data_IF_017483162948
#
_entry.id   IF_017483162948
#
_cell.length_a   1.000
_cell.length_b   1.000
_cell.length_c   1.000
_cell.angle_alpha   90.00
_cell.angle_beta   90.00
_cell.angle_gamma   90.00
#
_symmetry.space_group_name_H-M   'P 1'
#
loop_
_entity.id
_entity.type
_entity.pdbx_description
1 polymer ?
#
# COMPACT_ATOMS: atom_id res chain seq x y z
N UNK A 1 25.81 -27.90 25.13
CA UNK A 1 25.84 -26.23 24.11
C UNK A 1 24.41 -25.23 24.68
N UNK A 2 24.53 -24.69 25.25
CA UNK A 2 22.93 -23.99 25.56
C UNK A 2 23.05 -22.78 23.96
N UNK A 3 22.10 -23.27 23.53
CA UNK A 3 22.12 -21.82 22.21
C UNK A 3 22.48 -21.02 22.47
N UNK A 4 23.42 -20.05 21.94
CA UNK A 4 23.79 -18.44 22.27
C UNK A 4 22.38 -17.76 21.73
N UNK A 5 21.91 -16.75 22.35
CA UNK A 5 20.78 -16.39 22.00
C UNK A 5 21.51 -15.13 21.32
N UNK A 6 21.05 -15.15 20.03
CA UNK A 6 21.42 -13.98 18.77
C UNK A 6 20.46 -13.22 19.49
N UNK A 7 20.98 -11.95 20.00
CA UNK A 7 20.75 -10.69 20.14
C UNK A 7 20.23 -10.03 19.14
N UNK A 8 20.71 -10.13 18.06
CA UNK A 8 20.07 -9.39 16.49
C UNK A 8 20.15 -10.60 15.39
N UNK A 9 18.69 -9.67 14.31
CA UNK A 9 18.54 -10.58 13.29
C UNK A 9 19.21 -9.61 12.55
N UNK A 10 19.64 -10.45 11.43
CA UNK A 10 20.47 -9.91 10.03
C UNK A 10 19.14 -9.54 9.12
N UNK A 11 19.65 -8.72 7.98
CA UNK A 11 18.26 -8.22 7.40
C UNK A 11 17.79 -9.09 6.57
N UNK A 12 18.34 -10.15 6.09
CA UNK A 12 18.02 -11.33 5.36
C UNK A 12 17.17 -12.38 6.12
N UNK A 13 17.77 -12.20 7.38
CA UNK A 13 16.91 -12.98 8.68
C UNK A 13 15.63 -12.73 8.61
N UNK A 14 15.87 -11.18 8.86
CA UNK A 14 14.22 -10.72 9.22
C UNK A 14 13.19 -10.59 7.73
N UNK A 15 14.07 -10.99 6.46
CA UNK A 15 13.05 -10.36 5.29
C UNK A 15 12.76 -12.46 5.44
N UNK A 16 13.15 -13.04 5.52
CA UNK A 16 12.95 -14.67 5.55
C UNK A 16 11.99 -14.77 6.39
N UNK A 17 12.29 -14.16 7.78
CA UNK A 17 10.42 -13.89 8.97
C UNK A 17 9.53 -13.46 8.00
N UNK A 18 9.75 -12.40 7.59
CA UNK A 18 8.46 -11.31 6.89
C UNK A 18 7.80 -12.40 5.54
N UNK A 19 8.62 -13.33 4.69
CA UNK A 19 7.63 -13.89 3.57
C UNK A 19 7.44 -14.91 4.08
N UNK A 20 7.42 -15.41 5.14
CA UNK A 20 6.38 -16.50 6.29
C UNK A 20 5.59 -16.44 6.62
N UNK A 21 6.18 -15.03 7.18
CA UNK A 21 4.52 -14.60 7.82
C UNK A 21 3.17 -14.02 7.23
N UNK A 22 3.79 -13.13 6.65
CA UNK A 22 3.04 -12.40 5.27
C UNK A 22 2.03 -13.66 4.08
N UNK A 23 3.08 -14.36 3.46
CA UNK A 23 2.60 -15.78 3.09
C UNK A 23 1.39 -16.70 3.73
N UNK A 24 1.34 -16.36 5.03
CA UNK A 24 0.23 -17.55 5.68
C UNK A 24 -0.25 -16.79 6.24
N UNK A 25 -0.27 -15.62 7.02
CA UNK A 25 -1.69 -14.36 7.55
C UNK A 25 -2.52 -14.22 6.43
N UNK A 26 -3.34 -14.04 6.72
CA UNK A 26 -5.14 -13.81 6.18
C UNK A 26 -5.39 -12.48 6.93
N UNK A 27 -5.17 -12.46 8.20
CA UNK A 27 -6.16 -11.63 9.16
C UNK A 27 -4.70 -11.10 10.33
N UNK A 28 -5.26 -9.80 10.76
CA UNK A 28 -4.02 -9.14 12.23
C UNK A 28 -4.43 -10.62 13.01
N UNK A 29 -5.10 -11.28 13.32
CA UNK A 29 -5.06 -12.25 14.35
C UNK A 29 -3.92 -13.19 13.93
N UNK A 30 -3.58 -13.51 12.46
CA UNK A 30 -2.26 -14.27 12.52
C UNK A 30 -1.06 -14.21 12.49
N UNK A 31 -1.02 -12.83 12.61
CA UNK A 31 0.74 -12.50 13.09
C UNK A 31 0.72 -12.54 14.86
N UNK A 32 1.74 -12.46 14.57
CA UNK A 32 2.56 -12.60 16.34
C UNK A 32 2.18 -11.53 17.10
N UNK A 33 1.84 -11.10 18.34
CA UNK A 33 1.11 -10.37 19.33
C UNK A 33 1.90 -9.36 19.03
N UNK A 34 3.63 -9.17 19.69
CA UNK A 34 4.01 -7.78 19.41
C UNK A 34 3.91 -7.12 18.06
N UNK A 35 3.09 -7.78 16.53
CA UNK A 35 2.60 -7.47 15.21
C UNK A 35 1.57 -6.63 15.77
N UNK A 36 0.60 -7.74 16.44
CA UNK A 36 -1.00 -6.89 16.85
C UNK A 36 -0.65 -5.31 17.27
N UNK A 37 -0.15 -5.59 18.24
CA UNK A 37 0.39 -4.22 19.27
C UNK A 37 0.77 -3.14 18.52
N UNK A 38 1.52 -3.54 17.79
CA UNK A 38 2.40 -2.14 16.89
C UNK A 38 1.64 -1.30 16.02
N UNK A 39 0.74 -1.54 15.36
CA UNK A 39 -0.15 -0.37 14.78
C UNK A 39 -1.08 0.45 15.53
N UNK A 40 -1.45 -0.25 16.94
CA UNK A 40 -1.71 0.61 18.03
C UNK A 40 -0.92 1.23 18.90
N UNK A 41 0.59 0.99 18.57
CA UNK A 41 1.66 1.57 19.94
C UNK A 41 1.87 2.90 18.47
N UNK A 42 2.02 3.00 17.41
CA UNK A 42 2.22 3.78 16.17
C UNK A 42 0.84 4.66 16.36
N UNK A 43 -0.17 4.61 16.27
CA UNK A 43 -1.05 5.19 16.53
C UNK A 43 -1.23 6.37 17.41
N UNK A 44 -0.90 5.59 18.66
CA UNK A 44 -0.99 6.64 19.33
C UNK A 44 0.38 7.09 19.66
N UNK A 45 1.32 6.83 19.11
CA UNK A 45 2.83 8.21 19.01
C UNK A 45 2.46 9.38 17.63
N UNK A 46 1.58 9.26 16.87
CA UNK A 46 0.94 9.99 15.95
C UNK A 46 -0.29 10.70 16.90
N UNK A 47 -1.82 10.11 17.51
CA UNK A 47 -2.38 10.82 18.27
C UNK A 47 -1.69 11.13 19.32
N UNK A 48 -1.00 12.24 19.22
CA UNK A 48 -0.26 13.15 20.42
C UNK A 48 -1.19 13.88 21.36
N UNK A 49 -2.51 14.18 20.25
CA UNK A 49 -3.58 14.89 21.13
C UNK A 49 -4.33 14.37 22.08
N UNK A 50 -4.42 12.46 21.66
CA UNK A 50 -4.89 11.82 22.60
C UNK A 50 -6.57 11.80 22.72
N UNK A 51 -7.00 12.17 21.49
CA UNK A 51 -8.51 12.88 20.64
C UNK A 51 -9.43 11.15 20.25
N UNK A 52 -8.39 10.69 19.71
CA UNK A 52 -9.07 9.41 19.58
C UNK A 52 -8.72 9.16 17.96
N UNK A 53 -8.49 10.21 17.22
CA UNK A 53 -8.68 10.39 15.45
C UNK A 53 -7.21 11.53 15.17
N UNK A 54 -6.61 10.59 14.10
CA UNK A 54 -5.40 11.25 13.81
C UNK A 54 -5.61 12.60 12.76
N UNK A 55 -5.46 13.96 13.57
CA UNK A 55 -5.27 15.14 12.37
C UNK A 55 -4.36 15.03 11.21
N UNK A 56 -4.68 15.86 10.46
CA UNK A 56 -4.02 15.74 9.17
C UNK A 56 -2.37 16.74 9.60
N UNK A 57 -2.72 17.68 10.98
CA UNK A 57 -1.13 18.34 11.55
C UNK A 57 -0.56 17.21 12.08
N UNK A 58 -1.06 16.09 13.04
CA UNK A 58 -0.31 14.84 13.80
C UNK A 58 0.38 13.93 12.93
N UNK A 59 -0.15 13.97 11.82
CA UNK A 59 0.28 13.06 10.53
C UNK A 59 1.43 13.85 9.89
N UNK A 60 1.72 15.39 9.31
CA UNK A 60 2.76 16.05 9.25
C UNK A 60 3.77 15.69 10.33
N UNK A 61 3.54 15.64 11.49
CA UNK A 61 4.43 15.87 12.35
C UNK A 61 5.71 14.50 12.28
N UNK A 62 4.23 13.45 12.55
CA UNK A 62 4.98 12.27 12.35
C UNK A 62 5.82 12.15 11.10
N UNK A 63 5.06 12.54 9.92
CA UNK A 63 6.38 12.15 8.44
C UNK A 63 7.42 13.28 8.60
N UNK A 64 7.41 14.54 9.26
CA UNK A 64 8.37 15.46 9.69
C UNK A 64 9.21 14.41 10.13
N UNK A 65 9.10 13.82 11.27
CA UNK A 65 9.96 12.80 12.27
C UNK A 65 10.26 11.46 11.81
N UNK A 66 9.96 11.20 10.77
CA UNK A 66 9.92 9.79 10.20
C UNK A 66 11.08 10.10 9.12
N UNK A 67 10.73 10.73 8.43
CA UNK A 67 11.47 11.42 6.81
C UNK A 67 12.62 12.07 6.81
N UNK A 68 12.87 12.75 7.92
CA UNK A 68 14.01 13.17 8.04
C UNK A 68 14.07 14.73 7.11
N UNK A 69 13.42 15.60 7.50
CA UNK A 69 13.17 16.67 6.75
C UNK A 69 14.25 17.42 6.03
N UNK A 70 15.33 17.42 6.51
CA UNK A 70 16.99 18.23 5.71
C UNK A 70 16.90 17.58 4.37
N UNK A 71 16.19 16.60 4.33
CA UNK A 71 16.40 16.23 2.37
C UNK A 71 15.29 16.33 1.54
N UNK A 72 13.87 15.45 1.86
CA UNK A 72 12.76 16.61 1.51
C UNK A 72 12.24 17.20 1.01
N UNK A 73 12.30 18.53 1.66
CA UNK A 73 12.16 20.03 1.28
C UNK A 73 10.17 20.21 2.16
N UNK A 74 10.40 21.20 2.68
CA UNK A 74 8.87 21.27 2.83
C UNK A 74 7.46 21.34 2.41
N UNK A 75 7.93 21.66 1.30
CA UNK A 75 7.00 21.32 0.10
C UNK A 75 6.55 19.67 -0.25
N UNK A 76 7.63 19.13 -0.66
CA UNK A 76 7.02 17.54 -0.74
C UNK A 76 6.48 17.44 0.67
N UNK A 77 7.13 17.40 1.54
CA UNK A 77 6.37 16.67 2.79
C UNK A 77 5.11 17.20 2.72
N UNK A 78 4.18 18.25 2.73
CA UNK A 78 3.46 18.93 2.56
C UNK A 78 2.38 17.91 1.14
N UNK A 79 3.03 17.66 0.25
CA UNK A 79 2.13 17.03 -0.65
C UNK A 79 2.31 15.59 -0.25
N UNK A 80 2.94 15.06 0.21
CA UNK A 80 2.77 13.74 0.98
C UNK A 80 2.02 13.50 1.81
N UNK A 81 1.94 14.44 2.75
CA UNK A 81 1.17 14.13 3.98
C UNK A 81 -0.11 14.43 2.90
N UNK A 82 -0.65 15.31 2.11
CA UNK A 82 -1.89 15.46 1.78
C UNK A 82 -1.89 14.77 1.42
N UNK A 83 -1.78 13.79 0.18
CA UNK A 83 -1.90 12.75 -0.97
C UNK A 83 -1.77 11.54 0.41
N UNK A 84 -0.94 11.41 1.74
CA UNK A 84 -1.37 10.22 2.38
C UNK A 84 -2.79 10.36 3.08
N UNK A 85 -3.40 11.76 3.73
CA UNK A 85 -4.32 12.14 4.42
C UNK A 85 -5.58 11.50 3.18
N UNK A 86 -5.32 11.66 2.46
CA UNK A 86 -6.95 11.72 1.54
C UNK A 86 -6.62 10.65 1.38
N UNK A 87 -6.06 10.02 0.48
CA UNK A 87 -5.82 7.99 0.74
C UNK A 87 -6.51 7.47 2.00
N UNK A 88 -6.04 7.87 3.15
CA UNK A 88 -6.27 7.57 4.23
C UNK A 88 -7.97 7.62 4.85
N UNK A 89 -8.34 8.78 4.83
CA UNK A 89 -9.90 9.01 4.87
C UNK A 89 -10.50 9.70 3.77
N UNK A 90 -10.23 8.95 3.05
CA UNK A 90 -10.86 8.99 1.14
C UNK A 90 -11.56 10.69 1.24
N UNK A 91 -10.59 11.39 0.82
CA UNK A 91 -10.63 12.71 0.74
C UNK A 91 -11.58 13.39 1.97
N UNK A 92 -11.62 12.86 2.94
CA UNK A 92 -12.03 13.65 4.72
C UNK A 92 -13.46 12.85 4.72
N UNK A 93 -13.78 12.26 4.12
CA UNK A 93 -14.99 11.53 4.41
C UNK A 93 -14.99 10.55 5.55
N UNK A 94 -13.88 9.70 5.91
CA UNK A 94 -13.49 8.92 6.87
C UNK A 94 -12.84 9.49 8.05
N UNK A 95 -13.20 9.52 8.82
CA UNK A 95 -12.29 9.85 10.19
C UNK A 95 -11.12 8.51 10.48
N UNK A 96 -9.84 9.22 10.59
CA UNK A 96 -8.51 8.34 10.71
C UNK A 96 -8.52 7.91 12.18
N UNK A 97 -9.71 7.10 12.80
CA UNK A 97 -9.86 5.74 13.91
C UNK A 97 -9.03 4.90 14.22
N UNK A 98 -8.31 4.41 15.19
CA UNK A 98 -7.30 3.32 15.40
C UNK A 98 -7.58 2.36 14.42
N UNK A 99 -9.19 2.42 14.24
CA UNK A 99 -9.54 0.73 13.48
C UNK A 99 -8.92 0.93 12.02
N UNK A 100 -9.28 2.26 11.74
CA UNK A 100 -9.08 2.57 10.18
C UNK A 100 -7.91 2.68 9.66
N UNK A 101 -6.84 3.21 10.65
CA UNK A 101 -4.89 3.13 10.92
C UNK A 101 -4.74 1.58 10.93
N UNK A 102 -5.49 0.38 11.54
CA UNK A 102 -5.44 -0.83 11.64
C UNK A 102 -5.43 -1.57 10.42
N UNK A 103 -6.27 -1.17 9.63
CA UNK A 103 -7.25 -1.87 8.30
C UNK A 103 -5.73 -1.31 7.28
N UNK A 104 -5.60 0.16 7.34
CA UNK A 104 -4.32 0.58 6.20
C UNK A 104 -2.87 -0.04 6.57
N UNK A 105 -2.75 -0.31 7.69
CA UNK A 105 -1.38 -1.22 8.50
C UNK A 105 -1.57 -2.52 7.51
N UNK A 106 -2.66 -2.96 7.86
CA UNK A 106 -2.83 -4.55 7.31
C UNK A 106 -2.69 -4.60 5.39
N UNK A 107 -3.27 -3.46 5.20
CA UNK A 107 -3.31 -3.41 3.55
C UNK A 107 -1.74 -2.78 3.20
N UNK A 108 -1.22 -2.41 3.76
CA UNK A 108 0.57 -2.19 3.92
C UNK A 108 1.53 -3.49 3.92
N UNK A 109 1.10 -4.34 4.46
CA UNK A 109 1.42 -6.28 5.08
C UNK A 109 0.81 -6.94 4.01
N UNK A 110 -0.14 -6.85 3.62
CA UNK A 110 -0.48 -7.96 2.71
C UNK A 110 -1.03 -7.77 1.51
N UNK A 111 -0.84 -6.10 1.25
CA UNK A 111 -0.92 -5.87 -0.10
C UNK A 111 -0.26 -6.12 -1.21
N UNK A 112 -0.91 -6.91 -1.69
CA UNK A 112 -0.05 -8.00 -2.82
C UNK A 112 0.41 -6.17 -4.13
N UNK A 113 -0.73 -5.42 -4.24
CA UNK A 113 -1.03 -4.30 -5.90
C UNK A 113 -0.49 -2.88 -4.92
N UNK A 114 -0.58 -1.97 -5.76
CA UNK A 114 0.15 -0.58 -6.02
C UNK A 114 -1.70 0.14 -5.10
N UNK A 115 -2.33 -0.58 -4.96
CA UNK A 115 -4.16 0.09 -5.25
C UNK A 115 -4.50 0.42 -3.95
N UNK A 116 -3.81 0.06 -3.09
CA UNK A 116 -4.42 0.23 -1.38
C UNK A 116 -3.86 1.88 -0.54
N UNK A 117 -4.59 1.71 0.58
CA UNK A 117 -4.32 2.95 1.24
C UNK A 117 -3.35 3.02 1.81
N UNK A 118 -2.77 1.96 2.48
CA UNK A 118 -1.61 0.99 2.97
C UNK A 118 -0.43 1.43 2.75
N UNK A 119 -0.53 2.20 1.07
CA UNK A 119 1.14 1.99 0.59
C UNK A 119 1.33 3.19 1.03
N UNK A 120 0.61 4.35 1.46
CA UNK A 120 0.70 5.85 2.42
C UNK A 120 1.03 5.89 3.64
N UNK A 121 1.27 4.61 4.22
CA UNK A 121 1.22 4.80 5.80
C UNK A 121 2.72 5.02 6.28
N UNK A 122 4.02 5.05 5.32
CA UNK A 122 5.13 4.93 5.53
C UNK A 122 5.62 6.42 4.42
N UNK A 123 4.34 7.12 3.76
CA UNK A 123 4.89 7.76 2.46
C UNK A 123 4.75 7.07 1.45
N UNK A 124 5.02 7.82 0.04
CA UNK A 124 4.87 7.16 -1.18
C UNK A 124 6.11 6.89 -1.53
N UNK A 125 5.99 5.34 -2.24
CA UNK A 125 6.66 4.30 -2.87
C UNK A 125 6.17 4.38 -4.18
N UNK A 126 6.63 4.88 -5.18
CA UNK A 126 6.92 4.69 -6.42
C UNK A 126 7.74 3.54 -7.17
N UNK A 127 6.87 2.63 -7.68
CA UNK A 127 7.52 1.62 -7.95
C UNK A 127 8.23 1.72 -9.27
N UNK A 128 9.74 1.32 -9.60
CA UNK A 128 10.22 1.57 -10.36
C UNK A 128 9.81 1.52 -11.53
N UNK A 129 8.76 0.42 -11.33
CA UNK A 129 8.29 -0.22 -12.55
C UNK A 129 6.43 -0.44 -12.52
N UNK A 130 5.76 0.17 -12.46
CA UNK A 130 4.44 0.38 -12.58
C UNK A 130 3.96 -1.10 -13.67
N UNK A 131 3.51 -2.47 -13.07
CA UNK A 131 2.67 -2.91 -13.51
C UNK A 131 1.53 -2.65 -14.04
N UNK A 132 0.71 -2.42 -14.47
CA UNK A 132 -0.23 -2.38 -14.74
C UNK A 132 -1.06 -3.78 -15.08
N UNK A 133 -1.81 -4.45 -14.28
CA UNK A 133 -2.11 -5.33 -14.22
C UNK A 133 -3.52 -5.54 -15.80
N UNK A 134 -4.00 -4.77 -16.06
CA UNK A 134 -4.73 -4.45 -17.19
C UNK A 134 -4.56 -3.18 -18.13
N UNK A 135 -3.43 -3.67 -18.98
CA UNK A 135 -3.04 -2.42 -20.26
C UNK A 135 -4.33 -2.27 -20.92
N UNK A 136 -5.24 -0.74 -20.64
CA UNK A 136 -6.18 -1.00 -21.42
C UNK A 136 -5.89 -0.52 -22.96
N UNK A 137 -5.70 -1.28 -24.05
CA UNK A 137 -5.46 -0.92 -25.03
C UNK A 137 -6.05 -0.12 -26.08
N UNK A 138 -5.83 0.88 -25.91
CA UNK A 138 -6.85 2.13 -26.46
C UNK A 138 -6.65 2.65 -27.72
N UNK A 139 -6.19 1.58 -28.79
CA UNK A 139 -5.82 1.37 -30.04
C UNK A 139 -6.56 1.04 -30.86
N UNK A 140 -8.14 -0.03 -29.97
CA UNK A 140 -9.29 -0.29 -30.41
C UNK A 140 -9.86 0.48 -30.62
N UNK A 141 -9.98 2.06 -30.20
CA UNK A 141 -10.52 3.25 -30.50
C UNK A 141 -10.56 3.64 -31.75
N UNK A 142 -9.22 3.57 -32.06
CA UNK A 142 -8.48 4.27 -33.60
C UNK A 142 -8.82 3.36 -34.52
N UNK A 143 -8.95 2.13 -34.22
CA UNK A 143 -9.82 1.05 -35.34
C UNK A 143 -10.59 1.56 -36.40
N UNK A 144 -10.24 1.24 -37.62
CA UNK A 144 -11.17 1.94 -39.19
C UNK A 144 -12.02 0.68 -39.19
N UNK A 145 -13.08 0.65 -39.74
CA UNK A 145 -14.31 -0.18 -39.64
C UNK A 145 -13.62 -1.48 -40.76
N UNK A 146 -12.37 -1.00 -41.71
CA UNK A 146 -12.06 -2.72 -41.96
C UNK A 146 -11.34 -3.36 -41.13
N UNK A 147 -10.57 -2.76 -39.61
CA UNK A 147 -9.66 -3.22 -38.67
C UNK A 147 -10.69 -4.24 -37.72
N UNK A 148 -12.03 -4.16 -38.02
CA UNK A 148 -12.82 -4.54 -37.20
C UNK A 148 -13.52 -5.77 -37.55
N UNK A 149 -13.03 -7.01 -37.10
CA UNK A 149 -13.60 -8.45 -37.40
C UNK A 149 -14.77 -8.53 -36.55
N UNK A 150 -15.73 -9.10 -37.22
CA UNK A 150 -17.23 -9.54 -36.29
C UNK A 150 -16.58 -10.74 -35.31
N UNK A 151 -16.96 -10.76 -34.17
CA UNK A 151 -16.82 -11.98 -33.13
C UNK A 151 -17.26 -12.88 -33.74
N UNK A 152 -16.61 -14.32 -33.75
CA UNK A 152 -17.38 -15.77 -34.04
C UNK A 152 -16.52 -16.58 -33.55
N UNK A 153 -16.82 -17.38 -32.74
CA UNK A 153 -16.50 -18.53 -31.97
C UNK A 153 -15.06 -19.39 -32.47
N UNK A 154 -15.82 -19.65 -33.49
CA UNK A 154 -14.04 -20.58 -34.46
C UNK A 154 -12.80 -19.57 -34.21
N UNK A 155 -12.88 -18.26 -33.83
CA UNK A 155 -11.34 -17.48 -33.91
C UNK A 155 -10.87 -17.49 -32.49
N UNK A 156 -11.40 -17.59 -31.83
CA UNK A 156 -11.21 -17.54 -30.06
C UNK A 156 -9.45 -18.33 -29.66
N UNK A 157 -9.64 -19.58 -30.71
CA UNK A 157 -8.18 -20.35 -30.46
C UNK A 157 -7.22 -19.98 -31.50
N UNK A 158 -6.96 -18.76 -32.23
CA UNK A 158 -6.48 -18.68 -33.70
C UNK A 158 -5.89 -17.09 -33.27
N UNK A 159 -6.37 -16.52 -32.76
CA UNK A 159 -5.97 -14.96 -32.75
C UNK A 159 -5.16 -14.42 -31.73
N UNK A 160 -4.04 -14.24 -31.91
CA UNK A 160 -2.91 -13.88 -30.82
C UNK A 160 -3.27 -12.31 -29.97
N UNK A 161 -5.01 -11.79 -30.31
CA UNK A 161 -5.15 -10.87 -29.74
C UNK A 161 -6.05 -11.38 -28.56
N UNK A 162 -5.03 -10.25 -27.44
CA UNK A 162 -5.88 -10.21 -26.39
C UNK A 162 -7.14 -9.71 -25.44
N UNK A 163 -7.64 -8.65 -26.36
CA UNK A 163 -8.96 -7.64 -26.13
C UNK A 163 -9.77 -7.89 -27.07
N UNK A 164 -11.11 -8.23 -26.51
CA UNK A 164 -12.55 -7.84 -26.87
C UNK A 164 -13.42 -6.73 -27.07
N UNK A 165 -13.42 -5.84 -27.92
CA UNK A 165 -14.36 -4.81 -27.91
C UNK A 165 -16.14 -4.99 -27.82
N UNK A 166 -16.28 -4.80 -26.76
CA UNK A 166 -18.11 -5.14 -26.34
C UNK A 166 -18.98 -4.22 -26.68
#
# INVERSE_FOLDING_TARGET
>A
KEPEAKTCVTIDEWIDVWGILVGKAKALSDFPMWLQCYPKVLFEIINRSGSGDISKGELKHFYTAFMDVGKLGEERLNAITNNAFNALTCDGELVLTCHVYKLSFLNFLLGKQPNGPGQYLFGTVTPRNPICSFPIDYSAMNSTEEDRELFGHDKLHKTSRRSVIV
#
